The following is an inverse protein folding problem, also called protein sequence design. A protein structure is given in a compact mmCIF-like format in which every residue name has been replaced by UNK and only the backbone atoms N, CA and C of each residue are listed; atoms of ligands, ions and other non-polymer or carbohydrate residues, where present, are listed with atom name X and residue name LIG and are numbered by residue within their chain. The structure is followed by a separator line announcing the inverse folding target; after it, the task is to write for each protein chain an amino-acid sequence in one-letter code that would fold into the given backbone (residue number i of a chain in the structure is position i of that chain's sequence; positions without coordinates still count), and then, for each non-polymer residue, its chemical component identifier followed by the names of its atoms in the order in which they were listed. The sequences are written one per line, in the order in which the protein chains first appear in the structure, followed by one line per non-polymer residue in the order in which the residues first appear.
data_IF_721211761678
#
_entry.id   IF_721211761678
#
_cell.length_a   1.000
_cell.length_b   1.000
_cell.length_c   1.000
_cell.angle_alpha   90.00
_cell.angle_beta   90.00
_cell.angle_gamma   90.00
#
_symmetry.space_group_name_H-M   'P 1'
#
loop_
_entity.id
_entity.type
_entity.pdbx_description
1 polymer ?
#
# COMPACT_ATOMS: atom_id res chain seq x y z
N UNK A 1 -32.63 -25.58 9.97
CA UNK A 1 -31.26 -26.37 9.82
C UNK A 1 -30.66 -26.20 11.20
N UNK A 2 -30.54 -26.80 12.35
CA UNK A 2 -29.88 -26.41 13.62
C UNK A 2 -28.43 -26.96 13.44
N UNK A 3 -26.96 -26.21 13.44
CA UNK A 3 -25.86 -26.43 13.16
C UNK A 3 -25.75 -26.52 15.08
N UNK A 4 -24.74 -27.68 15.22
CA UNK A 4 -24.03 -28.31 16.06
C UNK A 4 -23.54 -26.88 17.15
N UNK A 5 -22.95 -26.26 18.54
CA UNK A 5 -23.01 -25.74 18.77
C UNK A 5 -20.76 -25.48 18.48
N UNK A 6 -20.38 -26.71 17.86
CA UNK A 6 -19.01 -26.68 17.44
C UNK A 6 -18.98 -25.69 15.83
N UNK A 7 -20.22 -26.52 15.00
CA UNK A 7 -20.23 -26.18 13.59
C UNK A 7 -20.52 -24.38 13.70
N UNK A 8 -21.15 -23.95 14.70
CA UNK A 8 -21.37 -22.57 15.17
C UNK A 8 -20.46 -21.66 15.58
N UNK A 9 -19.67 -22.34 16.46
CA UNK A 9 -18.69 -21.84 16.86
C UNK A 9 -17.51 -21.47 15.68
N UNK A 10 -17.04 -22.07 14.61
CA UNK A 10 -16.28 -22.59 13.58
C UNK A 10 -17.09 -21.58 12.64
N UNK A 11 -18.07 -21.47 12.48
CA UNK A 11 -18.58 -20.46 11.90
C UNK A 11 -18.12 -18.66 12.27
N UNK A 12 -18.66 -18.39 13.67
CA UNK A 12 -18.42 -17.28 13.92
C UNK A 12 -16.94 -16.76 13.31
N UNK A 13 -15.96 -17.97 14.05
CA UNK A 13 -14.71 -17.49 14.06
C UNK A 13 -14.15 -17.61 12.27
N UNK A 14 -14.71 -18.35 11.62
CA UNK A 14 -14.76 -18.22 10.36
C UNK A 14 -15.04 -16.66 9.44
N UNK A 15 -15.98 -15.99 10.12
CA UNK A 15 -16.55 -14.79 10.04
C UNK A 15 -16.02 -14.12 10.18
N UNK A 16 -15.29 -13.65 11.75
CA UNK A 16 -14.05 -12.41 12.34
C UNK A 16 -13.12 -12.69 11.56
N UNK A 17 -12.12 -14.03 10.83
CA UNK A 17 -10.89 -14.36 10.00
C UNK A 17 -11.46 -13.41 8.73
N UNK A 18 -12.37 -13.54 8.13
CA UNK A 18 -13.09 -13.25 6.52
C UNK A 18 -13.29 -11.76 6.92
N UNK A 19 -13.64 -11.44 7.56
CA UNK A 19 -13.85 -9.57 7.80
C UNK A 19 -13.09 -9.02 8.02
N UNK A 20 -11.90 -9.60 9.16
CA UNK A 20 -10.73 -8.68 9.45
C UNK A 20 -9.68 -8.67 8.22
N UNK A 21 -9.48 -10.10 7.14
CA UNK A 21 -8.61 -10.50 6.12
C UNK A 21 -9.48 -8.96 4.87
N UNK A 22 -10.51 -9.45 5.10
CA UNK A 22 -11.42 -8.23 4.13
C UNK A 22 -11.27 -6.61 4.41
N UNK A 23 -10.70 -6.68 5.68
CA UNK A 23 -10.69 -5.19 6.20
C UNK A 23 -8.93 -4.45 6.16
N UNK A 24 -8.70 -5.97 6.60
CA UNK A 24 -7.27 -5.32 6.22
C UNK A 24 -6.53 -5.13 4.19
N UNK A 25 -7.03 -6.29 3.58
CA UNK A 25 -7.10 -5.94 2.26
C UNK A 25 -7.46 -4.49 1.35
N UNK A 26 -8.76 -4.28 2.10
CA UNK A 26 -9.26 -2.78 1.73
C UNK A 26 -7.85 -1.73 2.03
N UNK A 27 -8.32 -1.57 3.29
CA UNK A 27 -7.28 -0.60 3.72
C UNK A 27 -5.85 -0.65 3.03
N UNK A 28 -5.45 -2.07 2.57
CA UNK A 28 -4.03 -1.62 1.88
C UNK A 28 -4.38 -1.42 0.33
N UNK A 29 -5.35 -1.22 -0.23
CA UNK A 29 -5.76 -1.42 -1.36
C UNK A 29 -6.56 0.08 -1.73
N UNK A 30 -6.79 0.56 -0.45
CA UNK A 30 -7.23 2.20 -0.52
C UNK A 30 -5.91 2.94 -0.18
N UNK A 31 -5.16 2.74 0.36
CA UNK A 31 -4.32 3.60 0.63
C UNK A 31 -3.12 3.58 -0.21
N UNK A 32 -3.05 2.88 -1.33
CA UNK A 32 -2.08 2.41 -2.42
C UNK A 32 -2.98 3.47 -3.78
N UNK A 33 -3.98 3.15 -3.77
CA UNK A 33 -4.87 3.92 -4.92
C UNK A 33 -4.80 5.73 -4.43
N UNK A 34 -4.81 6.14 -3.39
CA UNK A 34 -4.65 7.73 -3.43
C UNK A 34 -3.29 8.51 -3.89
N UNK A 35 -2.40 7.63 -4.18
CA UNK A 35 -0.83 8.03 -5.15
C UNK A 35 -1.24 8.23 -6.51
N UNK A 36 -1.09 9.57 -6.70
CA UNK A 36 -0.74 9.87 -8.05
C UNK A 36 -0.11 9.14 -9.15
N UNK A 37 -0.34 8.15 -9.89
CA UNK A 37 0.52 7.06 -10.90
C UNK A 37 1.16 8.46 -11.41
N UNK A 38 2.54 7.81 -11.60
CA UNK A 38 3.57 8.88 -12.43
C UNK A 38 3.45 8.39 -14.20
N UNK A 39 3.70 9.47 -15.17
CA UNK A 39 3.78 8.96 -16.28
C UNK A 39 5.21 8.44 -16.27
N UNK A 40 5.40 7.56 -16.64
CA UNK A 40 6.48 6.85 -17.01
C UNK A 40 7.17 7.10 -18.13
N UNK A 41 8.86 6.51 -18.14
CA UNK A 41 9.76 6.86 -19.48
C UNK A 41 10.36 5.72 -19.37
N UNK A 42 11.08 5.29 -20.71
CA UNK A 42 11.90 4.64 -20.96
C UNK A 42 13.23 4.77 -20.82
N UNK A 43 14.46 4.58 -19.56
CA UNK A 43 15.89 4.76 -19.81
C UNK A 43 16.59 3.68 -21.15
N UNK A 44 17.07 3.83 -21.82
CA UNK A 44 18.34 2.90 -21.80
C UNK A 44 19.16 2.97 -21.18
N UNK A 45 20.20 1.87 -20.79
CA UNK A 45 20.86 1.82 -19.46
C UNK A 45 21.43 0.91 -19.88
N UNK A 46 23.09 0.89 -20.95
CA UNK A 46 23.80 -0.39 -21.02
C UNK A 46 23.34 -1.26 -22.19
N UNK A 47 22.08 -0.88 -23.04
CA UNK A 47 21.22 -2.06 -23.75
C UNK A 47 20.32 -2.37 -23.18
N UNK A 48 19.69 -2.30 -21.63
CA UNK A 48 18.75 -2.58 -20.99
C UNK A 48 17.44 -1.74 -21.07
N UNK A 49 16.22 -1.66 -21.24
CA UNK A 49 15.36 -1.21 -21.35
C UNK A 49 15.06 -0.93 -19.46
N UNK A 50 14.74 0.48 -18.87
CA UNK A 50 14.58 0.46 -17.53
C UNK A 50 13.38 1.88 -17.76
N UNK A 51 12.41 1.08 -17.40
CA UNK A 51 10.88 1.94 -17.25
C UNK A 51 10.74 2.76 -15.93
N UNK A 52 11.01 4.12 -15.75
CA UNK A 52 11.47 4.66 -14.87
C UNK A 52 10.06 5.24 -14.06
N UNK A 53 9.42 6.00 -13.53
CA UNK A 53 8.86 7.17 -12.86
C UNK A 53 8.93 7.95 -11.56
N UNK A 54 8.72 9.43 -11.48
CA UNK A 54 8.31 10.18 -12.60
C UNK A 54 9.16 10.55 -13.64
N UNK A 55 8.79 10.33 -14.66
CA UNK A 55 9.85 10.49 -16.31
C UNK A 55 10.60 12.06 -15.67
N UNK A 56 11.88 11.54 -16.44
CA UNK A 56 13.04 12.21 -16.14
C UNK A 56 12.72 13.39 -16.83
N UNK A 57 13.24 14.35 -15.94
CA UNK A 57 13.25 15.90 -15.47
C UNK A 57 11.87 16.62 -16.04
N UNK A 58 10.64 15.62 -15.94
CA UNK A 58 9.24 16.39 -15.29
C UNK A 58 9.18 17.29 -14.73
N UNK A 59 8.31 18.28 -15.03
CA UNK A 59 7.76 19.10 -14.16
C UNK A 59 6.50 18.98 -13.72
N UNK A 60 5.98 19.88 -12.64
CA UNK A 60 4.72 20.05 -12.74
C UNK A 60 3.69 18.36 -12.04
N UNK A 61 5.42 17.69 -11.17
CA UNK A 61 4.65 16.48 -10.31
C UNK A 61 3.91 16.75 -9.00
N UNK A 62 2.39 15.76 -8.94
CA UNK A 62 1.92 15.98 -8.14
C UNK A 62 2.44 15.79 -6.67
N UNK A 63 2.14 15.90 -5.94
CA UNK A 63 2.83 16.13 -4.41
C UNK A 63 3.04 14.55 -3.59
N UNK A 64 1.29 13.87 -4.03
CA UNK A 64 0.90 12.28 -3.49
C UNK A 64 1.93 11.43 -4.88
N UNK A 65 3.06 11.83 -5.50
CA UNK A 65 3.31 10.62 -6.75
C UNK A 65 4.36 10.19 -6.21
N UNK A 66 3.83 8.65 -6.49
CA UNK A 66 4.41 7.56 -6.69
C UNK A 66 5.92 6.98 -7.42
N UNK A 67 7.03 6.33 -6.44
CA UNK A 67 8.18 6.55 -7.68
C UNK A 67 7.69 5.28 -7.94
N UNK A 68 8.10 4.94 -9.45
CA UNK A 68 8.14 3.43 -10.82
C UNK A 68 9.00 3.11 -10.83
N UNK A 69 9.98 1.78 -11.37
CA UNK A 69 10.95 1.57 -11.48
C UNK A 69 10.27 0.13 -12.40
N UNK A 70 10.73 -0.09 -13.24
CA UNK A 70 10.56 -1.89 -14.13
C UNK A 70 11.33 -1.90 -14.64
N UNK A 71 12.45 -3.12 -14.58
CA UNK A 71 13.46 -3.45 -14.72
C UNK A 71 13.29 -4.69 -15.29
N UNK A 72 14.53 -5.39 -15.73
CA UNK A 72 14.74 -6.72 -16.20
C UNK A 72 15.64 -7.13 -15.09
N UNK A 73 15.34 -7.86 -13.87
CA UNK A 73 15.89 -8.10 -12.58
C UNK A 73 15.65 -9.53 -12.10
N UNK A 74 15.88 -10.40 -12.00
CA UNK A 74 15.48 -11.50 -10.96
C UNK A 74 15.56 -11.07 -9.20
N UNK A 75 16.01 -9.79 -9.33
CA UNK A 75 16.62 -9.39 -8.21
C UNK A 75 15.53 -8.43 -7.97
N UNK A 76 14.12 -8.71 -7.51
CA UNK A 76 13.45 -7.53 -6.97
C UNK A 76 14.45 -6.78 -5.99
N UNK A 77 14.37 -5.35 -6.15
CA UNK A 77 15.73 -4.11 -5.55
C UNK A 77 15.14 -5.02 -3.54
N UNK A 78 16.01 -5.68 -3.13
CA UNK A 78 16.18 -6.61 -2.30
C UNK A 78 16.28 -5.93 -0.73
N UNK A 79 16.14 -4.20 -1.01
CA UNK A 79 16.11 -3.69 0.18
C UNK A 79 15.31 -2.09 0.32
N UNK A 80 14.62 -1.85 1.26
CA UNK A 80 14.66 -0.40 0.95
C UNK A 80 16.33 0.77 0.94
N UNK A 81 17.43 0.37 1.02
CA UNK A 81 18.33 1.00 0.52
C UNK A 81 19.04 1.35 -0.45
N UNK A 82 18.34 0.88 -1.72
CA UNK A 82 18.85 1.07 -2.91
C UNK A 82 18.11 1.60 -3.45
N UNK A 83 16.79 2.26 -3.25
CA UNK A 83 17.05 3.68 -4.05
C UNK A 83 17.01 4.90 -2.87
N UNK A 84 18.04 6.01 -3.24
CA UNK A 84 18.36 7.31 -3.19
C UNK A 84 17.51 7.99 -3.09
N UNK A 85 16.89 9.54 -2.72
CA UNK A 85 16.29 10.27 -3.04
C UNK A 85 16.83 11.70 -2.23
N UNK A 86 16.96 12.87 -3.22
CA UNK A 86 17.83 14.15 -2.60
C UNK A 86 16.92 15.06 -3.36
N UNK A 87 16.33 15.68 -2.34
CA UNK A 87 16.32 16.05 -0.77
C UNK A 87 15.62 14.49 -0.63
N UNK A 88 15.62 14.04 0.88
CA UNK A 88 15.39 12.88 1.30
C UNK A 88 13.77 12.72 1.46
N UNK A 89 13.39 11.66 1.08
CA UNK A 89 12.10 11.07 1.13
C UNK A 89 11.98 9.77 1.46
N UNK A 90 11.12 9.73 2.80
CA UNK A 90 10.51 8.13 3.81
C UNK A 90 10.13 7.75 2.84
N UNK A 91 9.70 6.22 2.57
CA UNK A 91 9.04 5.31 2.00
C UNK A 91 8.09 4.91 2.82
N UNK A 92 6.62 4.85 2.85
CA UNK A 92 6.22 4.00 3.62
C UNK A 92 6.10 2.75 3.04
N UNK A 93 5.95 1.89 2.13
CA UNK A 93 5.35 0.85 1.60
C UNK A 93 6.16 0.37 -0.17
N UNK A 94 6.47 -0.76 -0.26
CA UNK A 94 6.71 -0.55 -1.56
C UNK A 94 5.73 -1.86 -1.84
N UNK A 95 5.31 -1.58 -3.59
CA UNK A 95 4.93 -2.67 -4.07
C UNK A 95 5.34 -3.17 -5.04
N UNK A 96 5.44 -4.54 -5.40
CA UNK A 96 6.34 -5.29 -6.48
C UNK A 96 5.40 -6.27 -7.03
N UNK A 97 5.46 -5.81 -8.63
CA UNK A 97 4.58 -6.80 -9.50
C UNK A 97 5.37 -7.74 -10.78
N UNK A 98 5.03 -8.37 -10.89
CA UNK A 98 5.29 -9.03 -12.12
C UNK A 98 5.41 -9.02 -13.21
N UNK A 99 6.33 -7.84 -13.89
CA UNK A 99 5.32 -7.06 -15.16
C UNK A 99 5.70 -7.99 -16.49
N UNK A 100 6.88 -8.84 -16.08
CA UNK A 100 6.64 -10.09 -17.30
C UNK A 100 8.10 -11.07 -17.33
N UNK A 101 7.85 -11.83 -17.77
CA UNK A 101 9.31 -13.48 -17.68
C UNK A 101 9.95 -13.37 -16.30
N UNK A 102 10.49 -11.69 -16.57
CA UNK A 102 12.20 -11.56 -16.30
C UNK A 102 11.74 -10.02 -15.69
N UNK A 103 10.99 -9.52 -15.49
CA UNK A 103 10.99 -8.10 -15.37
C UNK A 103 9.80 -7.54 -13.75
N UNK A 104 10.48 -7.00 -13.14
CA UNK A 104 9.53 -6.80 -11.86
C UNK A 104 9.59 -5.01 -11.98
N UNK A 105 8.11 -4.64 -11.74
CA UNK A 105 7.60 -3.35 -11.29
C UNK A 105 7.54 -3.19 -9.88
N UNK A 106 8.27 -2.00 -9.99
CA UNK A 106 8.26 -1.74 -8.40
C UNK A 106 7.96 -0.80 -8.07
N UNK A 107 7.06 -0.42 -7.12
CA UNK A 107 6.43 1.18 -6.77
C UNK A 107 6.64 1.23 -5.33
N UNK A 108 7.26 2.39 -5.12
CA UNK A 108 7.90 2.93 -3.81
C UNK A 108 6.52 3.98 -3.22
N UNK A 109 5.80 3.98 -2.53
CA UNK A 109 4.75 5.05 -2.23
C UNK A 109 5.55 5.92 -0.69
N UNK A 110 5.66 7.59 -1.24
CA UNK A 110 6.16 8.17 0.18
C UNK A 110 4.79 8.19 1.23
N UNK A 111 5.93 8.08 2.47
CA UNK A 111 5.55 7.95 3.39
C UNK A 111 4.32 9.49 4.06
N UNK A 112 4.98 10.54 3.41
CA UNK A 112 4.69 12.15 3.26
C UNK A 112 4.23 12.78 2.02
N UNK A 113 3.80 13.67 2.06
CA UNK A 113 3.45 14.23 0.61
C UNK A 113 4.99 15.00 0.13
N UNK A 114 5.15 14.85 -0.88
CA UNK A 114 6.35 15.45 -1.30
C UNK A 114 6.33 17.27 -1.35
N UNK A 115 7.63 18.12 -1.11
CA UNK A 115 7.80 19.17 -0.81
C UNK A 115 7.58 20.08 -2.39
N UNK A 116 6.22 21.34 -1.94
CA UNK A 116 6.25 21.66 -3.34
C UNK A 116 7.45 22.63 -3.66
N UNK A 117 7.46 22.92 -5.07
CA UNK A 117 8.13 23.45 -5.99
C UNK A 117 9.64 22.88 -5.59
N UNK A 118 9.96 21.71 -5.17
CA UNK A 118 10.92 21.13 -5.08
C UNK A 118 11.34 20.03 -5.90
N UNK A 119 12.63 20.40 -6.48
CA UNK A 119 13.60 18.86 -7.40
C UNK A 119 13.73 18.04 -6.68
N UNK A 120 13.39 16.86 -7.25
CA UNK A 120 14.07 15.32 -6.23
C UNK A 120 15.13 14.89 -8.11
N UNK A 121 15.99 13.96 -6.90
CA UNK A 121 16.51 13.52 -7.85
C UNK A 121 16.75 12.15 -6.94
N UNK A 122 16.23 11.22 -8.04
CA UNK A 122 15.93 9.52 -7.59
C UNK A 122 17.37 9.07 -8.32
N UNK A 123 18.03 7.99 -7.10
CA UNK A 123 18.90 7.24 -7.57
C UNK A 123 18.99 5.88 -6.90
N UNK A 124 19.23 5.06 -7.49
CA UNK A 124 18.85 3.66 -7.81
C UNK A 124 20.08 2.41 -8.13
N UNK A 125 20.38 1.56 -8.19
CA UNK A 125 21.57 0.51 -8.14
C UNK A 125 20.66 -0.60 -8.90
N UNK A 126 20.66 -0.97 -10.01
CA UNK A 126 19.92 -1.97 -10.86
C UNK A 126 21.01 -3.16 -11.46
N UNK A 127 21.45 -4.04 -10.87
CA UNK A 127 22.50 -5.12 -11.41
C UNK A 127 23.84 -4.32 -11.67
N UNK A 128 24.40 -3.60 -10.55
CA UNK A 128 25.39 -3.16 -10.45
C UNK A 128 25.51 -2.06 -11.53
N UNK A 129 24.35 -1.68 -11.67
CA UNK A 129 24.55 -0.18 -12.74
C UNK A 129 23.55 1.26 -12.06
N UNK A 130 24.65 2.30 -12.22
CA UNK A 130 23.98 3.37 -11.16
C UNK A 130 22.63 3.97 -12.26
N UNK A 131 21.52 3.88 -11.96
CA UNK A 131 20.44 4.78 -12.91
C UNK A 131 19.83 6.28 -11.83
N UNK A 132 20.14 6.95 -12.32
CA UNK A 132 19.35 8.05 -11.59
C UNK A 132 19.50 9.00 -12.61
N UNK A 133 17.52 9.63 -12.01
CA UNK A 133 16.80 10.71 -12.89
C UNK A 133 16.88 11.84 -11.69
N UNK A 134 15.84 13.16 -12.25
CA UNK A 134 15.42 13.85 -11.46
C UNK A 134 13.50 14.49 -12.25
N UNK A 135 12.83 14.84 -11.06
CA UNK A 135 11.74 15.47 -11.53
C UNK A 135 11.25 16.82 -10.40
N UNK A 136 10.48 17.20 -11.09
CA UNK A 136 10.59 18.56 -10.00
C UNK A 136 8.55 19.40 -9.61
N UNK A 137 8.55 18.98 -8.72
CA UNK A 137 6.74 18.86 -7.79
C UNK A 137 6.50 20.32 -8.60
N UNK A 138 4.90 20.24 -8.27
CA UNK A 138 4.22 21.06 -8.69
C UNK A 138 4.35 22.93 -7.63
N UNK A 139 4.00 23.82 -7.79
CA UNK A 139 4.19 25.05 -7.24
C UNK A 139 2.73 24.64 -6.37
N UNK A 140 1.97 24.52 -6.83
CA UNK A 140 0.38 24.54 -6.93
C UNK A 140 0.49 23.68 -5.30
N UNK A 141 -0.62 24.02 -4.33
CA UNK A 141 -0.92 23.31 -2.56
C UNK A 141 -1.38 22.42 -3.16
N UNK A 142 -1.43 21.29 -2.17
CA UNK A 142 -1.92 19.66 -2.59
C UNK A 142 -3.51 20.18 -2.11
N UNK A 143 -4.23 20.07 -2.97
CA UNK A 143 -6.09 19.73 -2.62
C UNK A 143 -6.41 18.20 -2.48
N UNK A 144 -6.36 17.96 -1.57
CA UNK A 144 -6.79 16.15 -0.81
C UNK A 144 -8.16 16.36 -1.32
N UNK A 145 -8.39 15.19 -2.08
CA UNK A 145 -9.18 14.33 -2.59
C UNK A 145 -10.55 13.61 -1.76
N UNK A 146 -11.46 13.62 -1.64
CA UNK A 146 -11.72 12.99 -0.43
C UNK A 146 -11.40 11.19 -0.21
N UNK A 147 -10.64 10.17 -1.56
CA UNK A 147 -9.79 9.21 -1.82
C UNK A 147 -8.45 9.26 -0.62
N UNK A 148 -8.09 10.93 -0.95
CA UNK A 148 -7.05 10.94 -0.06
C UNK A 148 -7.57 10.84 1.71
N UNK A 149 -8.70 11.76 2.17
CA UNK A 149 -9.11 11.25 3.42
C UNK A 149 -9.25 9.99 3.90
N UNK A 150 -10.20 9.39 2.92
CA UNK A 150 -10.56 7.67 3.18
C UNK A 150 -9.21 6.96 3.47
N UNK A 151 -7.83 7.08 2.57
CA UNK A 151 -6.68 6.55 2.54
C UNK A 151 -6.08 6.27 3.50
N UNK A 152 -5.86 7.80 4.37
CA UNK A 152 -5.02 7.94 5.20
C UNK A 152 -6.14 7.75 6.58
N UNK A 153 -6.99 7.51 6.65
CA UNK A 153 -8.63 7.20 7.64
C UNK A 153 -8.26 6.00 7.66
N UNK A 154 -8.04 4.62 6.55
CA UNK A 154 -8.49 3.65 6.42
C UNK A 154 -8.23 2.75 7.67
N UNK A 155 -6.98 2.61 7.79
CA UNK A 155 -6.25 2.11 8.90
C UNK A 155 -7.16 1.95 10.21
N UNK A 156 -7.32 3.18 10.74
CA UNK A 156 -8.27 4.14 11.78
C UNK A 156 -9.51 3.27 11.81
N UNK A 157 -10.54 3.65 10.58
CA UNK A 157 -12.17 2.91 10.11
C UNK A 157 -11.74 1.67 10.50
N UNK A 158 -10.95 0.29 9.96
CA UNK A 158 -10.97 -0.24 9.68
C UNK A 158 -10.27 -1.15 11.27
N UNK A 159 -9.62 -0.58 12.19
CA UNK A 159 -9.80 -0.71 13.83
C UNK A 159 -10.86 -0.32 14.47
N UNK A 160 -11.03 0.56 13.55
CA UNK A 160 -13.05 0.77 14.79
C UNK A 160 -13.76 -0.28 14.34
N UNK A 161 -13.89 -0.55 13.23
CA UNK A 161 -14.85 -1.74 12.86
C UNK A 161 -15.17 -3.14 13.13
N UNK A 162 -13.45 -3.07 13.64
CA UNK A 162 -12.87 -4.86 13.72
C UNK A 162 -13.46 -4.65 15.15
N UNK A 163 -12.54 -3.76 16.20
CA UNK A 163 -13.44 -3.65 17.52
C UNK A 163 -14.77 -3.63 17.93
N UNK A 164 -15.71 -3.39 17.18
CA UNK A 164 -17.21 -2.96 17.41
C UNK A 164 -17.78 -4.54 16.72
N UNK A 165 -17.06 -4.86 15.94
CA UNK A 165 -17.36 -6.45 15.41
C UNK A 165 -16.65 -7.93 16.42
N UNK A 166 -15.50 -7.72 16.71
CA UNK A 166 -14.96 -8.25 18.03
C UNK A 166 -15.82 -8.13 19.54
N UNK A 167 -16.70 -7.01 19.78
CA UNK A 167 -17.20 -6.83 20.89
C UNK A 167 -19.02 -6.93 20.85
N UNK A 168 -19.24 -7.39 19.65
CA UNK A 168 -20.69 -7.77 19.01
C UNK A 168 -20.78 -9.37 19.36
N UNK A 169 -19.26 -9.37 18.85
CA UNK A 169 -19.87 -11.67 18.74
C UNK A 169 -19.13 -11.59 20.11
N UNK A 170 -18.43 -11.18 21.09
CA UNK A 170 -18.45 -11.40 22.07
C UNK A 170 -19.26 -11.49 23.02
N UNK A 171 -20.00 -10.23 23.03
CA UNK A 171 -21.51 -10.13 23.43
C UNK A 171 -22.27 -11.11 23.23
N UNK A 172 -22.42 -11.86 21.95
CA UNK A 172 -23.18 -12.97 21.89
C UNK A 172 -22.56 -14.56 22.31
N UNK A 173 -21.53 -14.27 22.07
CA UNK A 173 -20.84 -15.71 22.87
C UNK A 173 -21.25 -15.59 23.83
N UNK A 174 -21.01 -14.36 25.00
CA UNK A 174 -20.99 -14.54 26.64
C UNK A 174 -22.91 -14.80 26.94
N UNK A 175 -23.84 -13.74 25.81
CA UNK A 175 -25.55 -14.29 26.31
C UNK A 175 -26.05 -15.88 26.14
N UNK A 176 -25.41 -16.21 24.84
CA UNK A 176 -24.79 -17.83 24.77
C UNK A 176 -25.17 -18.40 25.64
N UNK A 177 -23.45 -18.13 26.40
CA UNK A 177 -23.22 -19.09 27.52
C UNK A 177 -23.91 -18.66 28.28
N UNK A 178 -24.46 -17.26 28.90
CA UNK A 178 -25.15 -17.53 30.40
C UNK A 178 -26.51 -18.22 29.80
N UNK A 179 -27.71 -18.38 29.23
CA UNK A 179 -28.70 -18.75 28.82
C UNK A 179 -28.46 -20.78 28.80
N UNK A 180 -26.92 -21.19 28.52
CA UNK A 180 -26.91 -22.39 28.79
C UNK A 180 -26.66 -22.75 29.99
N UNK A 181 -25.87 -22.35 31.08
CA UNK A 181 -26.14 -22.43 32.72
C UNK A 181 -27.86 -22.38 33.28
N UNK A 182 -28.62 -21.86 32.80
CA UNK A 182 -29.96 -21.64 33.11
C UNK A 182 -30.88 -22.94 32.82
N UNK A 183 -30.82 -23.83 32.37
CA UNK A 183 -31.56 -24.71 32.39
C UNK A 183 -31.16 -25.79 33.45
N UNK A 184 -31.39 -26.17 34.21
CA UNK A 184 -31.73 -27.21 35.71
C UNK A 184 -31.97 -28.35 34.94
N UNK A 185 -31.54 -29.63 34.25
CA UNK A 185 -32.03 -30.61 34.28
C UNK A 185 -33.21 -30.94 35.17
#
# INVERSE_FOLDING_TARGET
MNLSKKKRLALILATVFATTFIAVFLVISITTSAYSTPNNDVLEVEGMDITVGPKPNATNIPLDTSITIDALSSVALNDLNDLHTTPRVPIASISVEVSGPLSYKQTFYPAQLLKIDTSYIVSVIIRDMPVSWSFTTTSDPFQPTMSYYLAISALWIALGLASIATLLSGSVIRQRYKKADITPT
#
